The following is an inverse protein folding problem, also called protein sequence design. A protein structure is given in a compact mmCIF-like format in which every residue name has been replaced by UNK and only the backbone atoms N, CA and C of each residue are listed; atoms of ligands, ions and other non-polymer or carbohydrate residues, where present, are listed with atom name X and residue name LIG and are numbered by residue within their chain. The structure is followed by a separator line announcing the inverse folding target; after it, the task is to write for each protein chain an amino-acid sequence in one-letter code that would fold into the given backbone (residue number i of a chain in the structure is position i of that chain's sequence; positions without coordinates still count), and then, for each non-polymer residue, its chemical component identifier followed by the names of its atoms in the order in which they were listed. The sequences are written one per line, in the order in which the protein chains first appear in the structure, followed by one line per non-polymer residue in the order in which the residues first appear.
data_IF_490910142709
#
_entry.id   IF_490910142709
#
_cell.length_a   1.000
_cell.length_b   1.000
_cell.length_c   1.000
_cell.angle_alpha   90.00
_cell.angle_beta   90.00
_cell.angle_gamma   90.00
#
_symmetry.space_group_name_H-M   'P 1'
#
loop_
_entity.id
_entity.type
_entity.pdbx_description
1 polymer ?
#
# COMPACT_ATOMS: atom_id res chain seq x y z
N UNK A 1 -16.22 -3.16 14.49
CA UNK A 1 -15.23 -4.07 14.49
C UNK A 1 -14.33 -4.83 13.53
N UNK A 2 -15.54 -5.73 12.82
CA UNK A 2 -15.32 -6.81 12.17
C UNK A 2 -15.15 -5.78 11.16
N UNK A 3 -15.28 -4.77 10.62
CA UNK A 3 -15.13 -4.11 9.46
C UNK A 3 -13.50 -4.02 9.05
N UNK A 4 -12.82 -3.52 10.24
CA UNK A 4 -11.59 -3.38 10.33
C UNK A 4 -10.84 -4.60 10.22
N UNK A 5 -10.85 -5.50 11.04
CA UNK A 5 -10.02 -6.68 10.68
C UNK A 5 -10.45 -7.65 8.96
N UNK A 6 -11.69 -6.98 8.48
CA UNK A 6 -11.87 -7.75 7.12
C UNK A 6 -11.47 -6.74 6.44
N UNK A 7 -11.16 -5.51 6.36
CA UNK A 7 -10.10 -4.24 5.76
C UNK A 7 -8.58 -4.58 5.52
N UNK A 8 -8.24 -5.06 6.69
CA UNK A 8 -7.02 -5.42 7.40
C UNK A 8 -6.38 -7.19 6.91
N UNK A 9 -7.86 -7.58 6.64
CA UNK A 9 -7.47 -9.26 6.16
C UNK A 9 -6.85 -9.00 4.64
N UNK A 10 -8.01 -8.51 3.73
CA UNK A 10 -8.14 -7.92 2.46
C UNK A 10 -6.65 -7.54 2.34
N UNK A 11 -6.02 -6.44 2.62
CA UNK A 11 -4.79 -5.83 3.04
C UNK A 11 -3.94 -6.59 2.45
N UNK A 12 -4.16 -7.76 3.70
CA UNK A 12 -2.48 -9.18 3.98
C UNK A 12 -2.59 -10.12 2.73
N UNK A 13 -4.03 -10.29 2.34
CA UNK A 13 -4.47 -11.05 1.18
C UNK A 13 -3.67 -10.21 -0.42
N UNK A 14 -3.92 -8.95 -0.53
CA UNK A 14 -3.57 -8.55 -1.76
C UNK A 14 -1.86 -8.29 -2.09
N UNK A 15 -1.52 -7.91 -0.48
CA UNK A 15 -0.06 -8.09 -0.12
C UNK A 15 0.46 -9.04 -0.40
N UNK A 16 0.06 -10.37 0.09
CA UNK A 16 0.39 -11.45 -0.55
C UNK A 16 0.60 -11.88 -1.97
N UNK A 17 -0.34 -11.92 -2.34
CA UNK A 17 -0.70 -11.92 -3.96
C UNK A 17 0.79 -11.50 -4.47
N UNK A 18 0.89 -10.19 -4.30
CA UNK A 18 2.12 -9.33 -4.99
C UNK A 18 3.21 -9.85 -5.21
N UNK A 19 3.36 -10.49 -3.52
CA UNK A 19 4.76 -10.95 -3.73
C UNK A 19 5.26 -12.35 -4.19
N UNK A 20 3.67 -12.87 -4.09
CA UNK A 20 3.73 -14.61 -4.50
C UNK A 20 4.41 -14.20 -6.27
N UNK A 21 3.08 -13.51 -6.84
CA UNK A 21 3.17 -13.26 -8.25
C UNK A 21 4.37 -12.42 -9.16
N UNK A 22 4.81 -11.64 -8.04
CA UNK A 22 5.30 -10.46 -8.81
C UNK A 22 6.86 -9.84 -7.81
N UNK A 23 7.75 -11.33 -7.34
CA UNK A 23 8.60 -10.81 -6.10
C UNK A 23 9.49 -10.14 -6.91
N UNK A 24 9.85 -10.01 -8.04
CA UNK A 24 11.14 -9.45 -8.91
C UNK A 24 10.55 -7.81 -8.91
N UNK A 25 9.28 -7.31 -8.87
CA UNK A 25 8.46 -6.23 -8.64
C UNK A 25 8.75 -5.70 -7.51
N UNK A 26 8.53 -6.46 -6.25
CA UNK A 26 8.96 -5.89 -5.41
C UNK A 26 10.25 -5.83 -4.73
N UNK A 27 11.36 -6.82 -5.08
CA UNK A 27 12.55 -6.81 -5.05
C UNK A 27 13.25 -5.07 -5.59
N UNK A 28 12.75 -5.11 -6.57
CA UNK A 28 12.98 -3.39 -7.35
C UNK A 28 12.57 -2.05 -6.64
N UNK A 29 10.90 -2.15 -6.12
CA UNK A 29 10.47 -1.11 -5.45
C UNK A 29 11.42 -1.04 -4.11
N UNK A 30 11.92 -2.17 -3.43
CA UNK A 30 12.36 -2.13 -2.25
C UNK A 30 13.99 -1.27 -2.58
N UNK A 31 14.40 -1.89 -3.45
CA UNK A 31 16.03 -1.62 -3.79
C UNK A 31 15.55 0.02 -4.34
N UNK A 32 14.76 0.80 -5.08
CA UNK A 32 14.30 1.87 -5.40
C UNK A 32 14.02 2.69 -3.97
N UNK A 33 13.93 1.91 -3.28
CA UNK A 33 13.51 3.19 -2.09
C UNK A 33 14.31 3.22 -1.41
N UNK A 34 15.64 2.17 -1.42
CA UNK A 34 16.92 2.92 -0.74
C UNK A 34 17.98 3.80 -1.23
N UNK A 35 17.41 4.62 -2.27
CA UNK A 35 17.87 5.37 -3.26
C UNK A 35 17.01 6.70 -3.30
N UNK A 36 15.74 6.40 -2.19
CA UNK A 36 14.84 7.75 -2.16
C UNK A 36 14.96 8.44 -1.25
N UNK A 37 15.26 9.98 -1.66
CA UNK A 37 15.42 10.39 -0.30
C UNK A 37 14.15 10.81 0.71
N UNK A 38 14.16 10.45 2.45
CA UNK A 38 12.90 10.29 3.53
C UNK A 38 12.09 11.11 2.74
N UNK A 39 12.46 12.32 2.83
CA UNK A 39 11.11 13.35 2.42
C UNK A 39 10.39 12.97 1.02
N UNK A 40 11.05 11.97 -0.30
CA UNK A 40 9.97 12.00 -1.02
C UNK A 40 9.50 10.60 -0.63
N UNK A 41 9.96 9.75 -0.11
CA UNK A 41 9.10 8.58 0.36
C UNK A 41 8.17 9.22 1.87
N UNK A 42 8.20 9.98 2.45
CA UNK A 42 7.03 10.26 3.62
C UNK A 42 5.89 10.93 2.51
N UNK A 43 6.31 11.91 1.52
CA UNK A 43 5.31 12.62 0.07
C UNK A 43 4.68 11.67 -0.57
N UNK A 44 5.18 10.31 -0.99
CA UNK A 44 4.76 9.43 -1.65
C UNK A 44 3.94 8.73 -0.80
N UNK A 45 4.04 8.40 0.61
CA UNK A 45 3.68 7.70 1.41
C UNK A 45 2.03 8.05 1.80
N UNK A 46 2.44 9.60 2.58
CA UNK A 46 0.92 10.50 2.77
C UNK A 46 0.27 10.51 1.21
N UNK A 47 0.94 10.49 0.12
CA UNK A 47 -0.38 10.87 -1.07
C UNK A 47 -1.22 9.64 -1.43
N UNK A 48 -0.54 8.22 -1.54
CA UNK A 48 -1.10 7.01 -1.26
C UNK A 48 -2.22 7.09 -0.25
N UNK A 49 -1.92 7.75 0.95
CA UNK A 49 -2.69 7.38 2.20
C UNK A 49 -3.96 8.10 1.63
N UNK A 50 -3.47 9.29 1.40
CA UNK A 50 -5.27 10.48 0.99
C UNK A 50 -5.72 9.24 0.13
N UNK A 51 -5.43 9.03 -1.04
CA UNK A 51 -5.58 8.27 -1.72
C UNK A 51 -6.57 7.55 -1.45
N UNK A 52 -6.14 6.00 -0.83
CA UNK A 52 -6.64 5.44 -0.33
C UNK A 52 -7.87 5.75 0.48
N UNK A 53 -7.66 6.74 1.24
CA UNK A 53 -9.06 7.44 2.06
C UNK A 53 -10.14 7.86 1.21
N UNK A 54 -9.69 8.66 0.43
CA UNK A 54 -10.51 8.96 -0.87
C UNK A 54 -11.28 7.85 -1.43
N UNK A 55 -10.78 6.83 -1.69
CA UNK A 55 -11.45 5.62 -2.50
C UNK A 55 -11.90 4.84 -1.34
N UNK A 56 -11.94 4.96 -0.35
CA UNK A 56 -12.67 4.45 0.92
C UNK A 56 -14.07 5.44 1.30
N UNK A 57 -13.89 6.52 1.45
CA UNK A 57 -14.93 7.98 1.05
C UNK A 57 -16.10 7.63 -0.12
N UNK A 58 -15.46 7.54 -1.25
CA UNK A 58 -16.10 6.91 -2.25
C UNK A 58 -16.92 6.15 -2.89
N UNK A 59 -16.61 5.03 -1.73
CA UNK A 59 -16.96 3.28 -1.78
C UNK A 59 -17.93 3.44 -0.53
N UNK A 60 -18.03 4.17 0.67
CA UNK A 60 -19.08 3.89 1.48
C UNK A 60 -19.68 5.42 1.68
N UNK A 61 -19.43 6.06 0.49
CA UNK A 61 -19.88 7.40 1.24
C UNK A 61 -21.19 7.39 0.21
#
# INVERSE_FOLDING_TARGET
MIDFFDALGLLLVIEGIVYCLFPTLVKRIATQATYASIERLRLGGLGAAIAGLCIIWAVRG
#
